data_IF_146254822909
#
_entry.id   IF_146254822909
#
_cell.length_a   1.000
_cell.length_b   1.000
_cell.length_c   1.000
_cell.angle_alpha   90.00
_cell.angle_beta   90.00
_cell.angle_gamma   90.00
#
_symmetry.space_group_name_H-M   'P 1'
#
loop_
_entity.id
_entity.type
_entity.pdbx_description
1 polymer ?
#
# COMPACT_ATOMS: atom_id res chain seq x y z
N UNK A 1 12.75 -10.07 -30.44
CA UNK A 1 12.37 -9.86 -29.05
C UNK A 1 13.46 -8.61 -29.11
N UNK A 2 12.79 -7.48 -28.99
CA UNK A 2 13.30 -6.25 -28.66
C UNK A 2 13.16 -6.53 -27.05
N UNK A 3 14.32 -6.49 -26.50
CA UNK A 3 14.76 -5.73 -25.01
C UNK A 3 14.59 -4.71 -25.22
N UNK A 4 13.27 -3.85 -24.78
CA UNK A 4 13.50 -2.30 -24.89
C UNK A 4 13.94 -2.21 -23.56
N UNK A 5 15.04 -1.71 -23.15
CA UNK A 5 15.72 -1.44 -22.22
C UNK A 5 15.34 0.30 -21.63
N UNK A 6 14.32 -0.23 -20.49
CA UNK A 6 13.39 1.04 -19.94
C UNK A 6 14.36 2.01 -19.04
N UNK A 7 15.52 1.35 -18.27
CA UNK A 7 16.35 2.02 -17.99
C UNK A 7 16.90 3.20 -18.81
N UNK A 8 17.27 2.96 -20.19
CA UNK A 8 17.75 4.61 -21.04
C UNK A 8 16.93 4.92 -22.00
N UNK A 9 15.47 4.83 -21.71
CA UNK A 9 13.74 5.35 -21.62
C UNK A 9 13.76 6.27 -20.65
N UNK A 10 14.20 6.37 -19.58
CA UNK A 10 13.67 6.83 -18.47
C UNK A 10 15.01 8.08 -18.06
N UNK A 11 16.10 7.75 -18.63
CA UNK A 11 17.09 8.40 -18.74
C UNK A 11 16.77 9.51 -19.90
N UNK A 12 16.32 8.71 -21.36
CA UNK A 12 16.53 9.96 -22.39
C UNK A 12 15.47 10.74 -22.36
N UNK A 13 14.42 10.85 -21.41
CA UNK A 13 13.23 11.67 -21.51
C UNK A 13 12.76 12.41 -20.44
N UNK A 14 14.10 12.45 -19.88
CA UNK A 14 13.70 13.74 -18.36
C UNK A 14 13.27 13.66 -17.63
N UNK A 15 12.47 12.05 -17.26
CA UNK A 15 11.63 12.10 -16.22
C UNK A 15 12.44 12.20 -14.81
N UNK A 16 12.01 13.26 -13.97
CA UNK A 16 12.34 13.57 -12.82
C UNK A 16 12.96 12.39 -11.73
N UNK A 17 13.54 11.27 -11.13
CA UNK A 17 13.09 10.93 -10.25
C UNK A 17 12.95 11.64 -8.90
N UNK A 18 11.68 11.10 -8.18
CA UNK A 18 11.19 11.39 -7.23
C UNK A 18 11.86 11.04 -5.87
N UNK A 19 11.68 11.45 -4.95
CA UNK A 19 12.34 11.28 -3.53
C UNK A 19 10.97 10.83 -2.51
N UNK A 20 11.28 9.82 -1.73
CA UNK A 20 9.85 9.31 -1.46
C UNK A 20 10.44 9.81 0.08
N UNK A 21 8.82 10.10 0.89
CA UNK A 21 9.27 9.92 2.51
C UNK A 21 7.97 9.14 2.63
N UNK A 22 8.06 7.85 3.49
CA UNK A 22 6.92 6.94 3.66
C UNK A 22 7.72 6.43 5.64
N UNK A 23 6.45 5.96 6.05
CA UNK A 23 5.82 5.11 7.06
C UNK A 23 4.59 4.25 7.32
N UNK A 24 5.09 3.64 8.13
CA UNK A 24 3.61 2.62 8.75
C UNK A 24 3.22 3.25 9.85
N UNK A 25 2.72 3.05 10.77
CA UNK A 25 1.85 1.96 11.73
C UNK A 25 0.94 1.48 11.76
N UNK A 26 0.34 1.00 13.23
CA UNK A 26 -0.98 -0.10 13.73
C UNK A 26 -1.15 0.08 14.99
N UNK A 27 -2.40 -0.02 14.80
CA UNK A 27 -3.13 0.23 16.15
C UNK A 27 -4.18 -1.75 16.34
N UNK A 28 -3.89 -1.58 17.50
CA UNK A 28 -4.74 -3.21 17.71
C UNK A 28 -5.93 -3.02 17.97
N UNK A 29 -6.70 -1.87 17.97
CA UNK A 29 -7.85 -1.98 18.51
C UNK A 29 -8.78 -2.32 19.48
N UNK A 30 -9.53 -3.14 19.92
CA UNK A 30 -10.67 -3.41 20.91
C UNK A 30 -9.95 -5.30 20.43
N UNK A 31 -9.38 -5.76 19.51
CA UNK A 31 -8.66 -7.05 19.25
C UNK A 31 -7.90 -7.32 20.58
N UNK A 32 -7.55 -9.02 20.86
CA UNK A 32 -6.54 -9.51 21.18
C UNK A 32 -5.38 -9.71 20.84
N UNK A 33 -5.34 -9.59 19.30
CA UNK A 33 -4.28 -9.89 18.95
C UNK A 33 -3.70 -8.93 17.38
N UNK A 34 -3.04 -8.45 16.96
CA UNK A 34 -2.80 -8.22 15.61
C UNK A 34 -2.26 -8.76 14.57
N UNK A 35 -3.31 -9.09 13.98
CA UNK A 35 -3.32 -10.02 12.55
C UNK A 35 -2.84 -9.26 11.07
N UNK A 36 -2.78 -7.51 11.19
CA UNK A 36 -2.42 -7.04 10.29
C UNK A 36 -0.66 -7.16 10.17
N UNK A 37 -0.39 -7.32 8.91
CA UNK A 37 1.41 -7.09 8.76
C UNK A 37 1.51 -6.05 7.53
N UNK A 38 2.36 -5.36 7.70
CA UNK A 38 2.63 -4.30 6.67
C UNK A 38 4.27 -4.55 6.53
N UNK A 39 5.16 -4.53 5.42
CA UNK A 39 6.61 -3.88 5.18
C UNK A 39 6.78 -2.65 4.21
N UNK A 40 8.11 -2.36 4.36
CA UNK A 40 8.32 -1.78 3.31
C UNK A 40 9.77 -2.42 2.52
N UNK A 41 9.92 -2.26 1.15
CA UNK A 41 11.50 -2.14 0.47
C UNK A 41 11.90 -0.56 0.53
N UNK A 42 12.73 0.01 1.36
CA UNK A 42 12.96 1.51 1.07
C UNK A 42 14.09 1.56 -0.59
N UNK A 43 13.82 2.74 -0.66
CA UNK A 43 14.69 2.73 -2.02
C UNK A 43 16.08 2.60 -2.02
N UNK A 44 16.55 2.50 -1.03
CA UNK A 44 17.62 1.93 -1.28
C UNK A 44 18.30 0.48 -1.45
N UNK A 45 17.41 0.09 -1.35
CA UNK A 45 16.97 -1.77 -2.07
C UNK A 45 16.67 -1.70 -3.81
N UNK A 46 16.78 -0.43 -4.30
CA UNK A 46 16.19 -0.14 -5.34
C UNK A 46 16.91 0.99 -6.19
N UNK A 47 18.32 1.38 -5.94
CA UNK A 47 18.82 1.74 -6.17
C UNK A 47 18.41 3.61 -6.22
N UNK A 48 17.97 4.07 -5.36
CA UNK A 48 17.48 5.04 -5.09
C UNK A 48 15.83 5.32 -6.16
N UNK A 49 15.63 4.75 -6.77
CA UNK A 49 14.89 4.87 -7.82
C UNK A 49 13.08 4.15 -7.68
N UNK A 50 13.12 3.15 -6.70
CA UNK A 50 11.62 3.01 -6.35
C UNK A 50 11.57 2.90 -4.89
N UNK A 51 10.38 2.62 -4.38
CA UNK A 51 9.64 2.27 -3.18
C UNK A 51 8.74 1.40 -3.39
N UNK A 52 8.32 0.18 -2.26
CA UNK A 52 7.32 -0.90 -2.34
C UNK A 52 6.96 -0.65 -1.18
N UNK A 53 5.34 -0.89 -1.07
CA UNK A 53 4.42 -1.06 0.19
C UNK A 53 4.23 -2.20 -0.06
N UNK A 54 3.60 -2.95 1.13
CA UNK A 54 3.06 -4.18 0.92
C UNK A 54 1.95 -4.08 2.42
N UNK A 55 1.00 -4.55 2.65
CA UNK A 55 0.08 -4.23 3.58
C UNK A 55 -0.85 -5.93 3.51
N UNK A 56 -0.85 -6.44 4.93
CA UNK A 56 -1.86 -7.81 4.47
C UNK A 56 -2.88 -7.68 5.99
N UNK A 57 -3.88 -8.29 5.96
CA UNK A 57 -5.12 -8.08 6.83
C UNK A 57 -5.35 -9.79 7.15
N UNK A 58 -4.75 -10.04 7.85
CA UNK A 58 -4.97 -11.65 8.47
C UNK A 58 -6.15 -11.63 9.26
N UNK A 59 -7.01 -13.12 8.60
CA UNK A 59 -8.15 -13.81 9.14
C UNK A 59 -8.06 -15.32 9.29
N UNK A 60 -8.26 -15.47 10.71
CA UNK A 60 -8.87 -16.72 11.20
C UNK A 60 -8.14 -17.47 12.17
N UNK A 61 -9.34 -17.34 13.48
CA UNK A 61 -9.40 -17.57 14.93
C UNK A 61 -7.70 -17.45 15.40
N UNK A 62 -7.44 -17.13 16.62
CA UNK A 62 -6.01 -17.12 17.53
C UNK A 62 -4.97 -16.01 16.83
N UNK A 63 -4.19 -17.46 16.58
CA UNK A 63 -2.62 -16.99 15.99
C UNK A 63 -3.20 -17.35 13.97
N UNK A 64 -3.84 -17.57 13.57
CA UNK A 64 -3.93 -17.73 12.03
C UNK A 64 -3.87 -16.99 11.40
N UNK A 65 -4.23 -15.45 11.86
CA UNK A 65 -4.64 -14.25 10.87
C UNK A 65 -2.80 -13.76 10.96
N UNK A 66 -1.96 -13.83 12.12
CA UNK A 66 -0.85 -12.94 12.38
C UNK A 66 -0.09 -14.03 11.27
N UNK A 67 0.01 -15.13 11.53
CA UNK A 67 0.56 -16.19 10.80
C UNK A 67 0.17 -15.59 9.14
N UNK A 68 -0.86 -15.69 8.79
CA UNK A 68 -1.17 -15.88 7.16
C UNK A 68 -0.58 -14.13 6.73
N UNK A 69 -1.25 -13.37 6.92
CA UNK A 69 -0.78 -12.00 6.81
C UNK A 69 0.91 -11.76 6.63
N UNK A 70 1.56 -12.02 7.70
CA UNK A 70 3.27 -12.62 7.76
C UNK A 70 3.73 -12.82 6.80
N UNK A 71 3.49 -13.93 6.82
CA UNK A 71 3.87 -15.16 5.68
C UNK A 71 3.61 -14.63 4.48
N UNK A 72 2.44 -13.69 3.92
CA UNK A 72 2.37 -13.78 2.60
C UNK A 72 2.88 -12.41 2.19
N UNK A 73 2.64 -11.51 3.09
CA UNK A 73 4.22 -10.39 3.18
C UNK A 73 5.39 -10.46 3.10
N UNK A 74 6.08 -11.62 3.54
CA UNK A 74 7.61 -11.61 3.54
C UNK A 74 7.63 -12.62 2.41
N UNK A 75 6.60 -13.62 1.87
CA UNK A 75 7.21 -14.31 0.44
C UNK A 75 6.77 -13.24 -0.52
N UNK A 76 5.80 -12.44 -0.83
CA UNK A 76 5.76 -11.06 -1.57
C UNK A 76 6.87 -10.00 -1.52
N UNK A 77 7.76 -9.59 -0.46
CA UNK A 77 8.73 -9.16 -0.72
C UNK A 77 9.83 -9.89 -1.04
N UNK A 78 10.38 -11.26 -0.55
CA UNK A 78 11.13 -11.96 -1.22
C UNK A 78 11.09 -12.34 -3.06
N UNK A 79 9.96 -11.87 -3.68
CA UNK A 79 10.16 -11.92 -4.68
C UNK A 79 10.85 -10.37 -5.78
N UNK A 80 10.72 -9.28 -4.98
CA UNK A 80 10.81 -8.08 -5.52
C UNK A 80 12.41 -8.02 -5.16
N UNK A 81 13.42 -8.23 -4.28
CA UNK A 81 14.50 -8.63 -3.50
C UNK A 81 15.20 -9.34 -4.06
N UNK A 82 14.37 -10.12 -5.54
CA UNK A 82 15.78 -11.11 -6.24
C UNK A 82 16.22 -9.84 -7.20
N UNK A 83 15.80 -8.87 -7.57
CA UNK A 83 16.16 -7.39 -8.60
C UNK A 83 16.24 -6.18 -8.18
N UNK A 84 17.05 -5.69 -9.22
CA UNK A 84 17.58 -4.31 -8.07
C UNK A 84 16.88 -3.38 -8.39
N UNK A 85 15.92 -3.59 -9.44
CA UNK A 85 14.74 -2.57 -9.79
C UNK A 85 13.59 -3.55 -10.87
N UNK A 86 12.89 -4.13 -9.57
CA UNK A 86 12.03 -5.18 -10.42
C UNK A 86 11.00 -4.10 -11.68
N UNK A 87 10.75 -5.17 -12.68
CA UNK A 87 9.65 -4.56 -13.31
C UNK A 87 8.42 -5.49 -13.08
N UNK A 88 6.89 -3.92 -13.20
CA UNK A 88 5.36 -4.04 -12.89
C UNK A 88 5.19 -4.94 -12.83
N UNK A 89 5.69 -5.69 -13.44
CA UNK A 89 4.67 -7.69 -13.96
C UNK A 89 5.92 -8.45 -13.21
N UNK A 90 6.20 -8.37 -11.87
CA UNK A 90 6.66 -8.77 -10.78
C UNK A 90 5.71 -8.41 -10.01
N UNK A 91 4.83 -7.91 -9.60
CA UNK A 91 3.60 -7.70 -8.66
C UNK A 91 2.91 -8.91 -8.79
N UNK A 92 2.32 -9.54 -9.94
CA UNK A 92 1.47 -11.24 -10.02
C UNK A 92 2.50 -11.99 -9.52
N UNK A 93 3.73 -12.12 -9.71
CA UNK A 93 4.24 -13.14 -9.74
C UNK A 93 4.49 -13.47 -8.01
N UNK A 94 4.90 -12.11 -7.43
CA UNK A 94 5.14 -12.06 -6.01
C UNK A 94 3.74 -12.38 -5.34
N UNK A 95 2.21 -12.19 -5.77
CA UNK A 95 1.06 -12.40 -5.41
C UNK A 95 1.27 -13.79 -5.47
N UNK A 96 0.86 -14.34 -6.54
CA UNK A 96 1.50 -16.17 -6.89
C UNK A 96 2.08 -16.51 -5.26
N UNK A 97 3.10 -15.96 -5.17
CA UNK A 97 3.99 -16.41 -4.41
C UNK A 97 3.86 -16.26 -2.85
N UNK A 98 3.10 -15.11 -2.61
CA UNK A 98 2.31 -15.20 -1.02
C UNK A 98 1.39 -16.16 -1.31
N UNK A 99 0.53 -16.58 -1.80
CA UNK A 99 -0.63 -17.34 -1.89
C UNK A 99 -0.34 -18.59 -2.13
N UNK A 100 0.77 -19.14 -2.93
CA UNK A 100 1.03 -20.33 -2.09
C UNK A 100 1.93 -19.99 -0.97
N UNK A 101 2.48 -18.90 -0.12
CA UNK A 101 3.59 -19.26 1.08
C UNK A 101 2.30 -19.48 2.12
N UNK A 102 0.83 -18.83 2.03
CA UNK A 102 -0.26 -19.18 2.75
C UNK A 102 -0.73 -20.57 2.91
N UNK A 103 -0.72 -21.00 1.61
CA UNK A 103 -1.51 -22.31 1.50
C UNK A 103 -0.39 -23.67 1.84
N UNK A 104 0.78 -23.18 2.15
CA UNK A 104 1.78 -24.20 2.50
C UNK A 104 1.77 -24.02 4.18
N UNK A 105 1.51 -22.73 4.76
CA UNK A 105 1.49 -22.36 6.60
C UNK A 105 -0.19 -23.14 6.80
N UNK A 106 -0.79 -23.36 6.11
CA UNK A 106 -2.33 -24.07 6.30
C UNK A 106 -2.11 -25.26 6.57
N UNK A 107 -1.23 -26.10 5.65
CA UNK A 107 -0.60 -27.34 6.20
C UNK A 107 -0.03 -28.21 7.34
N UNK A 108 0.38 -26.95 8.31
CA UNK A 108 1.34 -27.16 8.87
C UNK A 108 0.45 -27.70 10.54
N UNK A 109 -0.51 -27.27 10.62
CA UNK A 109 -1.27 -27.72 11.89
C UNK A 109 -2.51 -27.14 11.72
N UNK A 110 -3.61 -27.82 12.15
CA UNK A 110 -5.23 -27.99 12.50
C UNK A 110 -5.69 -26.75 12.56
N UNK A 111 -4.91 -25.70 13.59
CA UNK A 111 -5.42 -25.03 14.41
C UNK A 111 -5.19 -23.54 13.05
N UNK A 112 -4.02 -23.90 12.14
CA UNK A 112 -3.81 -22.85 10.91
C UNK A 112 -4.81 -23.12 9.88
N UNK A 113 -5.11 -24.28 9.71
CA UNK A 113 -6.27 -24.72 8.33
C UNK A 113 -6.69 -23.56 7.50
N UNK A 114 -7.71 -22.79 8.65
CA UNK A 114 -8.90 -22.02 8.25
C UNK A 114 -8.35 -20.39 7.92
N UNK A 115 -7.02 -20.15 8.32
CA UNK A 115 -6.47 -18.99 8.04
C UNK A 115 -6.87 -18.50 6.58
N UNK A 116 -6.35 -17.11 6.38
CA UNK A 116 -6.39 -16.64 5.27
C UNK A 116 -5.50 -14.98 5.35
N UNK A 117 -5.67 -14.60 4.60
CA UNK A 117 -4.85 -12.76 4.53
C UNK A 117 -5.60 -11.93 3.21
N UNK A 118 -6.36 -10.73 3.25
CA UNK A 118 -5.99 -9.81 2.14
C UNK A 118 -4.54 -9.65 1.67
N UNK A 119 -4.53 -8.95 0.60
CA UNK A 119 -2.89 -8.53 0.42
C UNK A 119 -2.81 -7.20 -0.65
N UNK A 120 -2.66 -5.93 -0.16
CA UNK A 120 -2.59 -5.03 -0.83
C UNK A 120 -0.91 -4.43 -0.63
N UNK A 121 -0.81 -4.25 -2.33
CA UNK A 121 1.03 -3.58 -2.32
C UNK A 121 1.12 -2.58 -3.37
N UNK A 122 1.59 -1.64 -3.37
CA UNK A 122 1.75 -0.38 -4.06
C UNK A 122 3.27 -0.50 -4.37
N UNK A 123 3.70 -0.08 -5.79
CA UNK A 123 5.33 -0.51 -5.76
C UNK A 123 5.25 0.75 -6.74
N UNK A 124 5.75 2.19 -6.46
CA UNK A 124 6.30 2.94 -7.14
C UNK A 124 7.88 3.19 -7.81
N UNK A 125 7.66 3.23 -9.06
CA UNK A 125 9.09 3.21 -9.65
C UNK A 125 9.11 4.33 -10.12
N UNK A 126 10.42 5.15 -10.28
CA UNK A 126 10.15 6.63 -10.66
C UNK A 126 9.12 7.46 -10.85
N UNK A 127 8.34 7.81 -11.72
CA UNK A 127 7.54 8.43 -11.67
C UNK A 127 5.76 7.61 -11.60
N UNK A 128 5.91 6.08 -11.51
CA UNK A 128 5.25 5.50 -12.10
C UNK A 128 4.43 4.48 -10.86
N UNK A 129 2.95 4.85 -10.53
CA UNK A 129 2.48 3.82 -9.38
C UNK A 129 1.76 2.92 -10.01
N UNK A 130 2.30 1.52 -9.76
CA UNK A 130 1.48 -0.04 -9.84
C UNK A 130 1.34 -0.61 -8.54
N UNK A 131 0.19 -1.07 -8.74
CA UNK A 131 -0.41 -1.77 -7.56
C UNK A 131 -1.24 -3.06 -8.22
N UNK A 132 -1.21 -4.12 -6.82
CA UNK A 132 -2.08 -5.51 -7.24
C UNK A 132 -3.02 -5.50 -6.15
N UNK A 133 -4.34 -5.97 -5.77
CA UNK A 133 -4.51 -5.70 -3.83
C UNK A 133 -5.50 -7.75 -4.48
N UNK A 134 -5.82 -7.87 -3.56
CA UNK A 134 -6.35 -9.22 -3.34
C UNK A 134 -7.85 -9.17 -1.73
N UNK A 135 -8.54 -8.54 -1.80
CA UNK A 135 -9.22 -9.09 -0.79
C UNK A 135 -9.64 -7.25 -0.22
N UNK A 136 -10.09 -7.10 0.99
CA UNK A 136 -11.04 -5.89 1.34
C UNK A 136 -9.92 -4.54 1.52
N UNK A 137 -8.57 -4.84 1.96
CA UNK A 137 -7.82 -3.71 2.46
C UNK A 137 -7.59 -2.90 1.22
N UNK A 138 -7.71 -1.68 1.29
CA UNK A 138 -7.38 -0.07 0.81
C UNK A 138 -6.27 0.15 0.24
N UNK A 139 -6.36 0.72 -0.84
CA UNK A 139 -5.44 1.53 -1.77
C UNK A 139 -6.06 3.05 -1.70
N UNK A 140 -5.38 4.17 -1.09
CA UNK A 140 -6.00 5.31 -1.41
C UNK A 140 -4.79 6.09 -2.23
N UNK A 141 -5.46 7.12 -3.50
CA UNK A 141 -4.73 7.98 -3.94
C UNK A 141 -4.74 9.17 -3.37
N UNK A 142 -4.53 10.24 -2.93
CA UNK A 142 -4.54 12.16 -2.59
C UNK A 142 -4.01 12.34 -3.54
N UNK A 143 -4.57 13.06 -4.43
CA UNK A 143 -3.94 14.24 -4.91
C UNK A 143 -5.01 15.46 -5.11
N UNK A 144 -4.36 16.90 -5.14
CA UNK A 144 -4.80 17.90 -5.41
C UNK A 144 -5.99 18.19 -4.19
N UNK A 145 -6.18 17.84 -2.76
CA UNK A 145 -7.08 17.95 -2.34
C UNK A 145 -8.40 16.75 -2.08
N UNK A 146 -7.63 16.01 -2.70
CA UNK A 146 -8.80 14.57 -3.08
C UNK A 146 -8.29 13.42 -3.00
N UNK A 147 -9.23 12.63 -1.66
CA UNK A 147 -9.19 11.02 -1.60
C UNK A 147 -9.88 10.42 -2.53
N UNK A 148 -8.71 9.23 -3.53
CA UNK A 148 -9.62 8.15 -4.25
C UNK A 148 -9.09 7.05 -4.03
N UNK A 149 -10.16 6.05 -3.34
CA UNK A 149 -9.56 4.55 -3.44
C UNK A 149 -9.29 4.07 -4.80
N UNK A 150 -8.58 3.50 -5.35
CA UNK A 150 -7.99 3.68 -6.53
C UNK A 150 -8.36 1.91 -7.01
N UNK A 151 -8.13 1.02 -5.77
CA UNK A 151 -8.11 -0.53 -5.83
C UNK A 151 -10.03 -1.10 -5.66
N UNK A 152 -10.29 -2.05 -6.36
CA UNK A 152 -11.75 -2.73 -6.19
C UNK A 152 -11.55 -3.45 -5.41
N UNK A 153 -12.71 -3.38 -4.18
CA UNK A 153 -11.91 -4.55 -2.97
C UNK A 153 -12.88 -5.49 -3.22
N UNK A 154 -12.78 -6.54 -2.57
CA UNK A 154 -13.19 -7.91 -3.13
C UNK A 154 -14.40 -8.88 -1.98
N UNK A 155 -15.56 -8.01 -1.84
CA UNK A 155 -16.62 -8.35 -0.74
C UNK A 155 -17.66 -8.78 -1.53
N UNK A 156 -19.03 -9.39 -1.46
CA UNK A 156 -19.92 -9.43 -1.45
C UNK A 156 -20.89 -7.95 -2.23
N UNK A 157 -20.43 -7.28 -0.92
CA UNK A 157 -21.45 -5.47 -1.16
C UNK A 157 -20.60 -4.59 -2.26
N UNK A 158 -19.16 -5.29 -2.56
CA UNK A 158 -18.47 -4.41 -3.57
C UNK A 158 -19.41 -4.81 -5.19
N UNK A 159 -19.59 -6.25 -5.00
CA UNK A 159 -20.07 -6.77 -6.45
C UNK A 159 -21.81 -6.82 -6.20
N UNK A 160 -22.37 -6.24 -5.35
CA UNK A 160 -23.77 -6.01 -5.01
C UNK A 160 -23.84 -4.27 -5.35
N UNK A 161 -22.81 -3.56 -5.19
CA UNK A 161 -23.11 -2.20 -5.09
C UNK A 161 -22.52 -1.81 -7.29
N UNK A 162 -21.99 -2.75 -7.54
CA UNK A 162 -21.65 -2.46 -8.97
C UNK A 162 -23.21 -2.88 -9.47
N UNK A 163 -23.70 -4.26 -9.47
CA UNK A 163 -24.68 -4.74 -9.80
C UNK A 163 -26.25 -3.88 -9.80
N UNK A 164 -26.40 -2.84 -8.63
CA UNK A 164 -26.88 -1.72 -8.11
C UNK A 164 -26.85 -0.77 -9.01
N UNK A 165 -25.51 -0.13 -9.25
CA UNK A 165 -25.37 0.58 -10.22
C UNK A 165 -25.80 0.41 -11.62
N UNK A 166 -25.42 -0.80 -12.60
CA UNK A 166 -26.18 -1.59 -13.24
C UNK A 166 -27.39 -1.57 -13.46
N UNK A 167 -28.32 -1.18 -12.69
CA UNK A 167 -29.68 -1.45 -12.56
C UNK A 167 -30.17 -2.96 -12.40
N UNK A 168 -29.32 -4.08 -11.87
CA UNK A 168 -29.60 -5.48 -12.19
C UNK A 168 -30.59 -6.01 -10.94
N UNK A 169 -30.10 -5.19 -9.24
CA UNK A 169 -31.11 -5.07 -8.30
C UNK A 169 -31.52 -3.72 -7.96
N UNK A 170 -32.13 -3.95 -7.09
CA UNK A 170 -32.92 -2.83 -6.33
C UNK A 170 -32.12 -2.23 -5.03
N UNK A 171 -32.23 -1.56 -4.79
CA UNK A 171 -31.66 -0.49 -3.44
C UNK A 171 -32.42 -1.50 -2.47
N UNK A 172 -33.56 -1.87 -2.35
CA UNK A 172 -33.86 -2.88 -1.08
C UNK A 172 -32.90 -4.11 -1.09
N UNK A 173 -32.94 -4.89 -2.55
CA UNK A 173 -31.85 -6.26 -2.31
C UNK A 173 -30.92 -6.13 -1.94
N UNK A 174 -29.84 -5.00 -2.43
CA UNK A 174 -28.63 -4.56 -1.49
C UNK A 174 -28.11 -4.28 -0.31
N UNK A 175 -29.55 -3.46 0.64
CA UNK A 175 -29.76 -3.64 1.31
C UNK A 175 -30.21 -4.58 2.82
N UNK A 176 -30.94 -5.46 1.93
CA UNK A 176 -31.55 -7.25 2.68
C UNK A 176 -30.36 -7.91 2.97
N UNK A 177 -28.97 -7.56 1.89
CA UNK A 177 -27.73 -8.54 2.38
C UNK A 177 -26.95 -8.20 3.24
N UNK A 178 -27.06 -9.58 4.16
CA UNK A 178 -26.38 -9.87 5.39
C UNK A 178 -24.86 -9.67 5.18
N UNK A 179 -24.26 -10.28 4.42
CA UNK A 179 -23.28 -10.54 4.51
C UNK A 179 -22.48 -9.46 3.15
N UNK A 180 -22.79 -8.56 3.21
CA UNK A 180 -21.90 -7.35 2.40
C UNK A 180 -20.08 -7.51 2.90
N UNK A 181 -19.93 -7.52 3.65
CA UNK A 181 -18.81 -7.21 4.10
C UNK A 181 -18.10 -8.55 3.97
N UNK A 182 -18.53 -9.94 3.75
CA UNK A 182 -17.88 -11.30 3.40
C UNK A 182 -16.78 -11.24 2.31
N UNK A 183 -15.94 -11.41 2.09
CA UNK A 183 -14.84 -11.50 1.17
C UNK A 183 -15.34 -12.61 0.13
N UNK A 184 -15.13 -12.19 -1.14
CA UNK A 184 -15.04 -12.83 -2.11
C UNK A 184 -13.56 -13.48 -2.61
N UNK A 185 -12.76 -12.85 -2.23
CA UNK A 185 -11.08 -13.31 -2.99
C UNK A 185 -10.39 -12.94 -1.59
N UNK A 186 -9.23 -13.90 -1.48
CA UNK A 186 -8.09 -13.78 0.02
C UNK A 186 -7.30 -14.94 -0.69
N UNK A 187 -5.81 -14.42 -0.14
CA UNK A 187 -4.94 -15.38 -0.02
C UNK A 187 -5.40 -16.96 1.03
N UNK A 188 -5.71 -17.87 0.17
CA UNK A 188 -5.74 -19.19 1.16
C UNK A 188 -4.87 -20.18 0.47
N UNK A 189 -3.70 -20.29 -0.45
CA UNK A 189 -3.60 -21.18 -1.29
C UNK A 189 -4.33 -21.75 -2.26
N UNK A 190 -5.48 -21.14 -2.28
CA UNK A 190 -6.24 -21.81 -3.19
C UNK A 190 -6.32 -20.95 -4.64
N UNK A 191 -6.59 -20.82 -5.70
CA UNK A 191 -7.13 -20.13 -6.95
C UNK A 191 -7.58 -19.01 -6.48
N UNK A 192 -6.88 -17.65 -6.92
CA UNK A 192 -7.49 -16.66 -6.50
C UNK A 192 -9.00 -16.28 -8.05
N UNK A 193 -9.81 -15.90 -6.81
CA UNK A 193 -11.42 -15.92 -7.71
C UNK A 193 -10.93 -14.26 -8.47
N UNK A 194 -10.28 -13.15 -7.35
CA UNK A 194 -10.52 -11.48 -8.28
C UNK A 194 -9.05 -11.33 -7.70
N UNK A 195 -8.60 -10.54 -9.06
CA UNK A 195 -7.63 -10.10 -8.13
C UNK A 195 -7.37 -8.44 -8.65
N UNK A 196 -7.38 -7.67 -8.43
CA UNK A 196 -7.24 -6.10 -8.78
C UNK A 196 -5.56 -5.54 -9.22
N UNK A 197 -5.53 -5.52 -10.38
CA UNK A 197 -3.91 -5.07 -10.76
C UNK A 197 -4.04 -3.60 -11.85
N UNK A 198 -3.11 -2.82 -11.40
CA UNK A 198 -3.26 -2.08 -12.36
C UNK A 198 -1.78 -1.20 -12.29
N UNK A 199 -0.91 -0.94 -13.83
CA UNK A 199 0.11 -0.59 -14.34
C UNK A 199 0.37 0.91 -14.76
N UNK A 200 1.13 1.82 -14.15
CA UNK A 200 1.49 2.73 -15.19
C UNK A 200 1.02 3.90 -14.84
N UNK A 201 -0.25 4.00 -13.43
CA UNK A 201 -0.36 5.55 -13.02
C UNK A 201 0.71 6.65 -12.83
N UNK A 202 0.90 7.50 -13.44
CA UNK A 202 1.49 8.82 -13.43
C UNK A 202 1.17 9.56 -11.97
N UNK A 203 2.36 9.20 -11.62
CA UNK A 203 2.40 10.45 -10.16
C UNK A 203 3.09 11.82 -10.26
N UNK A 204 2.63 12.31 -9.21
CA UNK A 204 2.65 13.42 -9.06
C UNK A 204 3.50 14.18 -7.46
N UNK A 205 4.78 15.40 -7.97
CA UNK A 205 5.20 15.52 -6.74
C UNK A 205 3.38 16.18 -5.29
N UNK A 206 3.58 15.73 -4.46
CA UNK A 206 2.39 15.97 -3.50
C UNK A 206 2.06 15.22 -3.50
N UNK A 207 1.66 14.03 -4.46
CA UNK A 207 0.22 12.79 -4.29
C UNK A 207 1.04 12.39 -3.41
N UNK A 208 -0.26 11.42 -2.25
CA UNK A 208 -0.20 10.57 -1.30
C UNK A 208 -0.74 9.07 -1.72
N UNK A 209 0.22 8.31 -1.53
CA UNK A 209 -0.15 7.09 -1.41
C UNK A 209 -0.60 6.28 -0.22
N UNK A 210 -2.14 5.67 0.18
CA UNK A 210 -1.97 5.42 1.88
C UNK A 210 -2.47 3.89 1.05
N UNK A 211 -2.10 2.86 1.84
CA UNK A 211 -2.39 1.52 2.55
C UNK A 211 -3.22 1.58 3.69
N UNK A 212 -4.17 0.52 3.28
CA UNK A 212 -4.34 0.75 4.97
C UNK A 212 -5.60 -0.65 4.86
N UNK A 213 -5.80 -1.56 6.35
CA UNK A 213 -6.84 -2.70 6.48
C UNK A 213 -7.58 -1.71 6.66
N UNK A 214 -9.34 -2.67 6.62
CA UNK A 214 -10.50 -2.33 7.04
C UNK A 214 -10.93 -1.18 7.79
N UNK A 215 -10.13 -1.61 9.50
CA UNK A 215 -10.42 -0.82 10.61
C UNK A 215 -10.31 0.62 9.94
N UNK A 216 -9.54 1.53 9.29
CA UNK A 216 -9.70 2.62 8.75
C UNK A 216 -10.74 3.52 8.92
N UNK A 217 -12.16 2.34 8.27
CA UNK A 217 -13.27 2.97 8.04
C UNK A 217 -14.09 3.17 8.75
N UNK A 218 -13.24 3.11 10.10
CA UNK A 218 -13.97 3.97 11.45
C UNK A 218 -14.35 5.26 11.16
N UNK A 219 -13.18 5.86 10.77
CA UNK A 219 -13.46 7.69 10.46
C UNK A 219 -14.06 7.57 8.97
N UNK A 220 -14.30 7.00 8.50
CA UNK A 220 -15.01 7.23 6.72
C UNK A 220 -14.08 7.86 5.91
N UNK A 221 -14.67 8.22 4.92
CA UNK A 221 -14.00 8.26 3.81
C UNK A 221 -13.87 10.17 3.96
N UNK A 222 -14.42 10.75 4.65
CA UNK A 222 -14.20 12.07 4.92
C UNK A 222 -13.39 12.50 5.99
N UNK A 223 -13.87 11.55 7.19
CA UNK A 223 -12.48 11.54 8.19
C UNK A 223 -10.90 11.28 7.58
N UNK A 224 -10.71 10.30 6.70
CA UNK A 224 -9.68 10.30 6.43
C UNK A 224 -9.27 11.29 5.19
N UNK A 225 -10.26 11.66 4.41
CA UNK A 225 -9.87 13.15 3.62
C UNK A 225 -9.42 13.84 4.39
N UNK A 226 -10.32 14.85 5.72
CA UNK A 226 -9.79 15.91 6.55
C UNK A 226 -8.37 15.29 6.99
N UNK A 227 -8.17 14.25 7.45
CA UNK A 227 -6.68 13.51 7.95
C UNK A 227 -5.07 14.04 6.95
N UNK A 228 -5.84 13.15 5.72
CA UNK A 228 -4.87 13.54 4.53
C UNK A 228 -4.38 15.48 4.01
N UNK A 229 -5.54 16.23 4.16
CA UNK A 229 -5.68 17.28 4.16
C UNK A 229 -4.50 17.76 5.06
N UNK A 230 -4.49 17.43 6.02
CA UNK A 230 -3.62 17.98 7.26
C UNK A 230 -2.41 17.58 6.64
N UNK A 231 -2.13 16.80 5.92
CA UNK A 231 -0.19 16.04 5.80
C UNK A 231 0.36 17.15 5.02
N UNK A 232 1.09 17.44 5.27
CA UNK A 232 2.08 18.37 4.11
C UNK A 232 3.11 17.48 3.91
N UNK A 233 3.96 18.14 2.60
CA UNK A 233 5.61 17.64 2.43
C UNK A 233 6.31 18.37 3.07
N UNK A 234 6.21 18.99 3.99
CA UNK A 234 6.88 19.38 5.14
C UNK A 234 6.62 18.67 6.75
N UNK A 235 5.54 17.65 6.68
CA UNK A 235 5.49 16.72 8.13
C UNK A 235 5.82 15.67 7.71
N UNK A 236 6.72 15.13 8.54
CA UNK A 236 7.03 13.68 8.62
C UNK A 236 6.39 12.42 8.50
N UNK A 237 6.24 11.31 7.18
CA UNK A 237 5.40 10.50 7.43
C UNK A 237 4.74 9.89 8.56
N UNK A 238 5.54 9.84 9.36
CA UNK A 238 5.52 9.23 10.72
C UNK A 238 4.54 9.64 11.53
N UNK A 239 4.55 10.92 11.49
CA UNK A 239 3.94 11.94 12.06
C UNK A 239 2.47 12.17 11.74
N UNK A 240 2.00 11.84 10.23
CA UNK A 240 0.99 11.91 9.48
C UNK A 240 0.24 10.34 9.82
N UNK A 241 0.86 9.60 9.75
CA UNK A 241 0.57 8.09 10.28
C UNK A 241 0.00 8.11 11.59
N UNK A 242 0.76 8.63 12.28
CA UNK A 242 0.34 8.94 13.82
C UNK A 242 -1.35 9.17 14.02
N UNK A 243 -1.04 10.70 13.57
CA UNK A 243 -2.46 11.08 13.20
C UNK A 243 -3.41 10.79 12.46
N UNK A 244 -3.38 10.00 11.59
CA UNK A 244 -4.68 9.50 10.68
C UNK A 244 -4.93 8.04 12.53
N UNK A 245 -4.19 7.34 13.07
CA UNK A 245 -4.51 6.04 13.62
C UNK A 245 -5.08 7.00 15.02
N UNK A 246 -3.96 8.03 15.52
CA UNK A 246 -5.24 9.05 16.76
C UNK A 246 -6.45 9.51 16.29
N UNK A 247 -6.44 9.80 15.43
CA UNK A 247 -8.30 10.09 15.00
C UNK A 247 -9.34 8.90 14.60
N UNK A 248 -8.57 7.73 14.25
CA UNK A 248 -9.17 6.32 14.43
C UNK A 248 -9.61 6.17 15.88
N UNK A 249 -8.61 6.10 16.55
CA UNK A 249 -8.76 6.08 18.61
C UNK A 249 -9.70 6.74 19.35
N UNK A 250 -10.13 7.94 18.32
CA UNK A 250 -10.07 9.07 19.08
C UNK A 250 -12.16 8.94 18.68
N UNK A 251 -12.77 8.40 17.50
CA UNK A 251 -13.39 7.93 17.14
C UNK A 251 -14.39 6.97 17.70
N UNK A 252 -13.42 6.14 19.31
CA UNK A 252 -14.05 5.76 20.29
C UNK A 252 -14.64 3.98 20.17
N UNK A 253 -14.63 3.64 18.78
CA UNK A 253 -15.73 2.75 18.61
C UNK A 253 -15.28 1.31 19.59
N UNK A 254 -16.22 1.15 20.07
CA UNK A 254 -15.94 -0.58 21.08
C UNK A 254 -15.64 -1.59 20.80
N UNK A 255 -15.82 -1.51 19.41
CA UNK A 255 -15.53 -2.85 18.45
C UNK A 255 -14.39 -2.71 17.66
N UNK A 256 -13.75 -1.91 17.34
CA UNK A 256 -12.64 -1.09 16.48
C UNK A 256 -11.70 -2.49 16.50
N UNK A 257 -11.55 -2.44 14.84
CA UNK A 257 -10.61 -3.38 14.44
C UNK A 257 -8.98 -3.51 14.75
N UNK A 258 -8.34 -4.45 14.29
CA UNK A 258 -7.00 -3.84 13.62
C UNK A 258 -6.95 -2.82 12.85
N UNK A 259 -5.82 -1.71 13.26
CA UNK A 259 -5.98 -1.05 12.15
C UNK A 259 -4.50 -0.74 11.64
N UNK A 260 -4.00 -0.91 10.66
CA UNK A 260 -3.21 -0.31 9.58
C UNK A 260 -2.85 0.29 8.90
N UNK A 261 -2.34 1.29 8.81
CA UNK A 261 -1.56 2.57 7.74
C UNK A 261 -0.36 2.79 7.58
N UNK A 262 -0.43 2.66 6.18
CA UNK A 262 1.37 2.82 5.32
C UNK A 262 1.27 3.80 4.59
N UNK A 263 1.81 5.08 4.65
CA UNK A 263 1.73 6.30 3.67
C UNK A 263 2.91 6.35 2.91
N UNK A 264 2.91 6.89 1.64
CA UNK A 264 4.09 6.78 0.56
C UNK A 264 3.59 8.22 0.38
N UNK A 265 4.35 9.14 0.50
CA UNK A 265 4.23 10.78 -0.15
C UNK A 265 5.77 10.85 -0.98
N UNK A 266 5.07 11.82 -2.22
CA UNK A 266 5.55 11.91 -3.36
C UNK A 266 6.40 13.14 -3.34
N UNK A 267 7.79 13.16 -3.59
CA UNK A 267 8.63 14.66 -3.00
C UNK A 267 9.19 15.01 -4.45
N UNK A 268 9.14 15.87 -4.77
CA UNK A 268 10.36 16.69 -5.68
C UNK A 268 11.60 16.61 -5.17
N UNK A 269 12.58 16.25 -6.24
CA UNK A 269 14.22 16.59 -5.72
C UNK A 269 14.34 17.82 -6.00
N UNK A 270 14.57 18.32 -5.04
CA UNK A 270 14.90 20.04 -5.74
C UNK A 270 16.25 19.71 -6.32
N UNK A 271 15.64 20.47 -8.00
CA UNK A 271 17.02 20.77 -8.95
C UNK A 271 17.85 21.44 -8.28
N UNK A 272 19.37 20.39 -8.17
CA UNK A 272 20.79 21.45 -8.01
C UNK A 272 20.52 22.49 -8.78
N UNK A 273 20.03 23.62 -8.71
CA UNK A 273 20.38 24.67 -9.81
C UNK A 273 20.55 25.56 -8.75
N UNK A 274 20.78 25.97 -8.07
CA UNK A 274 21.13 27.19 -6.46
C UNK A 274 22.09 26.94 -5.71
N UNK A 275 22.97 26.25 -5.80
CA UNK A 275 24.02 26.27 -4.59
C UNK A 275 25.30 27.23 -5.50
N UNK A 276 24.93 28.20 -5.81
CA UNK A 276 26.57 29.50 -5.83
C UNK A 276 27.35 28.80 -4.30
N UNK A 277 28.04 27.95 -5.38
CA UNK A 277 29.64 27.95 -4.49
C UNK A 277 30.46 29.19 -5.07
N UNK A 278 30.14 30.13 -4.10
CA UNK A 278 31.02 31.09 -4.34
C UNK A 278 33.02 30.60 -3.44
N UNK A 279 33.51 29.81 -4.59
CA UNK A 279 34.74 29.45 -3.99
C UNK A 279 35.59 30.44 -3.23
N UNK A 280 35.66 30.97 -2.42
CA UNK A 280 36.55 32.31 -1.90
C UNK A 280 37.44 31.51 -2.14
N UNK A 281 38.62 31.80 -3.11
CA UNK A 281 39.48 31.38 -3.23
C UNK A 281 40.68 32.42 -1.92
N UNK A 282 40.67 31.79 -0.79
CA UNK A 282 41.88 32.01 0.01
C UNK A 282 43.21 32.17 -0.63
N UNK A 283 43.65 33.18 -1.32
CA UNK A 283 45.22 33.72 -1.77
C UNK A 283 45.85 33.87 -0.31
N UNK A 284 46.87 32.70 0.02
CA UNK A 284 47.86 32.87 0.75
C UNK A 284 48.94 33.98 0.06
N UNK A 285 49.32 34.96 0.42
CA UNK A 285 50.70 35.90 0.06
C UNK A 285 51.21 35.19 1.24
N UNK A 286 52.71 34.67 0.16
CA UNK A 286 53.69 34.86 0.54
C UNK A 286 54.25 36.14 0.87
N UNK A 287 54.50 36.78 2.33
CA UNK A 287 55.82 37.37 2.49
C UNK A 287 57.19 36.86 2.83
N UNK A 288 57.86 37.59 2.67
CA UNK A 288 59.42 37.26 2.94
C UNK A 288 59.97 37.07 4.12
#
# INVERSE_FOLDING_TARGET
MMNCDMSRFLASEGYSAYSFDFAGAQMLGARENQQDFYAFVPPDQFEGRAVLCVLADGMGGYEGGEIASECAVRAFVSVFLKDLVPEPDKLPEALSAANEAVGNARLVSEKVRNMGTTLCAAYICGNLLHYISVGDSLIFLYRRGKLHRINRIHTIGQDLSEKLVEGRITLEEFDAEPQKNCLTSALVGEPLLHVDYRSGIFMEPGDMILLSSDGILTIGKEGLADCCRQCTPLSPAIQDVRNILDTVREAGRATQDNTSVALIKVLEIPSHRDTGRETLIIKRSHQD
#
